data_IF_691436588775
#
_entry.id   IF_691436588775
#
_cell.length_a   1.000
_cell.length_b   1.000
_cell.length_c   1.000
_cell.angle_alpha   90.00
_cell.angle_beta   90.00
_cell.angle_gamma   90.00
#
_symmetry.space_group_name_H-M   'P 1'
#
loop_
_entity.id
_entity.type
_entity.pdbx_description
1 polymer ?
#
# COMPACT_ATOMS: atom_id res chain seq x y z
N UNK A 1 -2.54 -0.92 27.62
CA UNK A 1 -2.16 0.17 26.82
C UNK A 1 -3.74 0.53 26.08
N UNK A 2 -3.87 -0.35 25.11
CA UNK A 2 -5.51 -0.16 24.37
C UNK A 2 -7.09 0.03 25.48
N UNK A 3 -6.81 -0.48 26.45
CA UNK A 3 -7.76 -0.69 26.92
C UNK A 3 -7.92 1.53 27.76
N UNK A 4 -6.55 1.80 28.12
CA UNK A 4 -6.57 2.52 27.90
C UNK A 4 -6.88 4.33 27.68
N UNK A 5 -6.64 3.69 25.95
CA UNK A 5 -6.92 3.84 24.64
C UNK A 5 -9.10 4.11 24.73
N UNK A 6 -9.07 3.23 25.11
CA UNK A 6 -11.08 2.90 25.27
C UNK A 6 -11.73 3.74 26.17
N UNK A 7 -10.91 4.15 27.40
CA UNK A 7 -11.19 4.37 28.37
C UNK A 7 -11.50 6.07 28.28
N UNK A 8 -10.04 6.40 27.51
CA UNK A 8 -9.84 8.13 27.57
C UNK A 8 -11.02 8.20 26.09
N UNK A 9 -11.21 7.47 25.13
CA UNK A 9 -12.49 8.17 24.00
C UNK A 9 -13.80 7.43 24.67
N UNK A 10 -14.06 6.82 25.72
CA UNK A 10 -15.29 6.64 26.53
C UNK A 10 -15.43 8.37 27.15
N UNK A 11 -14.32 8.42 27.64
CA UNK A 11 -14.62 9.06 28.88
C UNK A 11 -14.76 11.20 28.48
N UNK A 12 -16.25 11.07 28.74
CA UNK A 12 -16.14 13.34 27.84
C UNK A 12 -15.19 13.89 28.77
N UNK A 13 -14.53 13.39 29.88
CA UNK A 13 -13.72 14.53 30.87
C UNK A 13 -12.59 14.48 30.37
N UNK A 14 -11.46 13.38 28.76
CA UNK A 14 -10.57 13.51 28.73
C UNK A 14 -10.62 13.80 27.01
N UNK A 15 -11.71 14.90 27.01
CA UNK A 15 -11.76 15.54 25.04
C UNK A 15 -10.46 15.99 24.40
N UNK A 16 -10.16 16.58 25.70
CA UNK A 16 -8.67 17.43 25.28
C UNK A 16 -7.47 16.66 24.66
N UNK A 17 -7.68 15.44 24.76
CA UNK A 17 -6.92 14.00 24.53
C UNK A 17 -7.39 13.63 22.82
N UNK A 18 -8.71 13.88 22.17
CA UNK A 18 -9.64 12.84 21.23
C UNK A 18 -8.66 13.08 20.10
N UNK A 19 -8.41 13.87 20.00
CA UNK A 19 -7.00 14.19 18.53
C UNK A 19 -5.98 13.19 18.32
N UNK A 20 -5.15 13.47 19.66
CA UNK A 20 -3.95 12.44 20.20
C UNK A 20 -4.03 10.92 20.02
N UNK A 21 -5.95 11.08 20.58
CA UNK A 21 -6.31 9.42 19.83
C UNK A 21 -6.52 9.04 18.96
N UNK A 22 -7.33 9.78 18.06
CA UNK A 22 -7.18 9.45 16.94
C UNK A 22 -5.94 9.51 15.57
N UNK A 23 -4.92 10.03 16.08
CA UNK A 23 -3.92 10.27 15.54
C UNK A 23 -2.88 8.95 15.99
N UNK A 24 -2.85 8.26 17.09
CA UNK A 24 -2.54 7.03 17.59
C UNK A 24 -3.68 6.06 16.73
N UNK A 25 -4.92 5.91 17.22
CA UNK A 25 -5.14 4.78 15.95
C UNK A 25 -4.98 5.20 14.82
N UNK A 26 -4.91 6.05 13.84
CA UNK A 26 -4.29 6.08 12.63
C UNK A 26 -2.91 5.28 12.35
N UNK A 27 -1.90 5.25 13.29
CA UNK A 27 -0.78 4.67 13.50
C UNK A 27 -0.48 3.48 13.53
N UNK A 28 -1.66 2.64 14.55
CA UNK A 28 -1.90 1.94 14.55
C UNK A 28 -2.70 1.04 13.86
N UNK A 29 -3.65 1.79 13.14
CA UNK A 29 -3.95 0.65 12.13
C UNK A 29 -4.06 1.07 10.12
N UNK A 30 -3.17 1.97 9.87
CA UNK A 30 -3.01 2.36 8.65
C UNK A 30 -2.70 1.50 7.53
N UNK A 31 -1.41 0.41 8.30
CA UNK A 31 -1.30 -1.15 6.55
C UNK A 31 -2.38 -2.07 7.28
N UNK A 32 -3.41 -2.20 8.54
CA UNK A 32 -4.36 -2.71 7.97
C UNK A 32 -5.51 -2.69 7.45
N UNK A 33 -5.80 -3.70 6.07
CA UNK A 33 -7.09 -3.58 5.74
C UNK A 33 -8.52 -3.73 5.95
N UNK A 34 -9.18 -2.55 6.35
CA UNK A 34 -10.64 -3.03 7.67
C UNK A 34 -11.25 -4.12 7.28
N UNK A 35 -11.41 -4.43 5.58
CA UNK A 35 -12.35 -5.65 5.42
C UNK A 35 -11.47 -7.11 5.53
N UNK A 36 -10.03 -6.98 5.17
CA UNK A 36 -9.76 -8.59 5.51
C UNK A 36 -9.53 -8.24 7.61
N UNK A 37 -9.50 -7.43 8.26
CA UNK A 37 -9.72 -7.05 9.68
C UNK A 37 -10.60 -7.37 10.21
N UNK A 38 -12.01 -7.20 9.50
CA UNK A 38 -13.33 -7.31 9.86
C UNK A 38 -13.81 -9.13 9.73
N UNK A 39 -12.86 -9.54 8.73
CA UNK A 39 -13.16 -11.07 8.35
C UNK A 39 -12.13 -11.76 9.20
N UNK A 40 -11.33 -11.31 10.38
CA UNK A 40 -10.75 -12.41 10.76
C UNK A 40 -10.70 -13.38 11.57
N UNK A 41 -11.26 -14.28 11.79
CA UNK A 41 -11.87 -15.45 12.97
C UNK A 41 -10.83 -16.45 13.85
N UNK A 42 -11.47 -16.29 14.98
CA UNK A 42 -10.37 -17.31 15.99
C UNK A 42 -10.08 -18.75 15.11
N UNK A 43 -11.09 -19.41 14.25
CA UNK A 43 -10.31 -20.61 13.20
C UNK A 43 -9.92 -19.98 12.07
N UNK A 44 -8.77 -20.02 11.93
CA UNK A 44 -8.46 -19.67 10.48
C UNK A 44 -9.43 -21.13 9.23
N UNK A 45 -9.84 -20.19 8.34
CA UNK A 45 -10.46 -21.33 7.45
C UNK A 45 -10.04 -21.97 6.84
N UNK A 46 -10.29 -23.23 6.46
CA UNK A 46 -9.59 -24.02 5.27
C UNK A 46 -9.36 -23.22 3.80
N UNK A 47 -10.46 -22.16 3.68
CA UNK A 47 -10.47 -21.38 2.69
C UNK A 47 -9.30 -20.13 2.41
N UNK A 48 -9.05 -19.72 3.42
CA UNK A 48 -7.98 -18.96 4.19
C UNK A 48 -6.76 -19.36 3.42
N UNK A 49 -6.69 -20.38 4.29
CA UNK A 49 -5.40 -21.44 4.15
C UNK A 49 -5.40 -21.39 2.94
N UNK A 50 -5.69 -22.19 1.74
CA UNK A 50 -5.82 -22.66 0.68
C UNK A 50 -5.42 -21.17 -0.53
N UNK A 51 -6.71 -20.32 -0.13
CA UNK A 51 -5.71 -18.96 -0.78
C UNK A 51 -4.64 -18.49 -0.49
N UNK A 52 -4.32 -18.47 0.93
CA UNK A 52 -2.73 -18.13 0.92
C UNK A 52 -1.96 -18.97 0.48
N UNK A 53 -1.57 -20.48 0.25
CA UNK A 53 -1.18 -21.14 -0.16
C UNK A 53 -1.05 -20.50 -1.88
N UNK A 54 -2.18 -20.94 -2.32
CA UNK A 54 -2.61 -20.63 -4.07
C UNK A 54 -2.04 -19.07 -4.41
N UNK A 55 -1.76 -18.11 -3.37
CA UNK A 55 -1.25 -17.20 -3.28
C UNK A 55 0.13 -16.74 -3.23
N UNK A 56 1.08 -17.49 -2.08
CA UNK A 56 2.32 -18.22 -2.23
C UNK A 56 3.04 -18.64 -3.25
N UNK A 57 1.84 -19.37 -4.14
CA UNK A 57 2.45 -20.51 -5.24
C UNK A 57 2.37 -19.21 -6.46
N UNK A 58 1.41 -18.68 -6.41
CA UNK A 58 1.63 -17.48 -7.93
C UNK A 58 2.33 -16.71 -7.71
N UNK A 59 3.25 -16.34 -6.64
CA UNK A 59 4.46 -15.02 -5.91
C UNK A 59 5.71 -16.08 -6.74
N UNK A 60 5.33 -17.14 -5.96
CA UNK A 60 6.38 -17.92 -6.73
C UNK A 60 6.75 -18.25 -7.96
N UNK A 61 5.92 -18.69 -8.80
CA UNK A 61 6.18 -18.40 -10.27
C UNK A 61 6.50 -17.70 -11.08
N UNK A 62 5.81 -16.05 -9.96
CA UNK A 62 5.94 -15.04 -11.12
C UNK A 62 7.65 -14.63 -10.90
N UNK A 63 7.78 -14.84 -9.51
CA UNK A 63 9.49 -14.66 -9.68
C UNK A 63 10.19 -15.47 -10.40
N UNK A 64 10.22 -16.86 -10.43
CA UNK A 64 10.78 -17.54 -11.11
C UNK A 64 10.58 -17.41 -12.76
N UNK A 65 9.21 -17.16 -12.88
CA UNK A 65 9.18 -16.59 -14.61
C UNK A 65 9.95 -15.55 -15.15
N UNK A 66 9.88 -14.60 -13.94
CA UNK A 66 10.71 -13.05 -14.35
C UNK A 66 12.17 -13.43 -14.62
N UNK A 67 12.63 -14.40 -13.36
CA UNK A 67 13.73 -14.56 -13.04
C UNK A 67 14.63 -15.49 -14.53
N UNK A 68 13.52 -16.48 -15.22
CA UNK A 68 14.06 -17.09 -16.39
C UNK A 68 13.76 -16.79 -17.70
N UNK A 69 12.95 -15.49 -17.84
CA UNK A 69 12.65 -14.06 -18.74
C UNK A 69 13.89 -13.41 -18.72
N UNK A 70 14.24 -12.60 -17.70
CA UNK A 70 15.54 -12.26 -17.33
C UNK A 70 16.80 -12.81 -17.69
N UNK A 71 16.87 -14.57 -17.55
CA UNK A 71 18.16 -15.42 -17.56
C UNK A 71 17.86 -15.12 -19.09
N UNK A 72 16.87 -16.09 -19.93
CA UNK A 72 16.99 -15.65 -21.52
C UNK A 72 17.14 -14.50 -22.18
N UNK A 73 16.95 -13.01 -21.61
CA UNK A 73 17.32 -11.96 -22.59
C UNK A 73 18.53 -11.61 -22.06
N UNK A 74 18.82 -12.15 -20.81
CA UNK A 74 20.20 -11.11 -20.76
C UNK A 74 21.43 -12.23 -20.24
N UNK A 75 21.09 -13.42 -20.56
CA UNK A 75 22.50 -14.30 -20.36
C UNK A 75 22.20 -15.43 -21.71
N UNK A 76 22.62 -14.66 -22.57
CA UNK A 76 23.03 -15.40 -24.19
C UNK A 76 23.92 -16.54 -23.39
N UNK A 77 24.05 -17.47 -24.17
CA UNK A 77 24.97 -18.56 -23.93
C UNK A 77 26.35 -18.21 -23.97
N UNK A 78 26.87 -16.98 -24.46
CA UNK A 78 28.27 -16.51 -24.21
C UNK A 78 28.26 -14.97 -22.96
N UNK A 79 29.62 -14.39 -22.69
CA UNK A 79 30.07 -13.83 -22.00
C UNK A 79 29.29 -12.05 -22.28
N UNK A 80 29.13 -11.43 -21.44
CA UNK A 80 29.04 -9.79 -21.50
C UNK A 80 29.50 -9.01 -22.62
N UNK A 81 30.95 -9.05 -22.81
CA UNK A 81 31.44 -8.66 -23.60
C UNK A 81 31.20 -9.08 -24.93
N UNK A 82 31.10 -10.21 -25.61
CA UNK A 82 30.40 -10.86 -26.60
C UNK A 82 29.67 -10.29 -27.12
N UNK A 83 28.94 -9.04 -27.27
CA UNK A 83 27.50 -8.20 -27.86
C UNK A 83 27.27 -8.61 -28.95
N UNK A 84 28.28 -9.11 -30.11
CA UNK A 84 28.10 -8.89 -31.42
C UNK A 84 28.05 -7.82 -32.23
N UNK A 85 28.60 -7.09 -33.54
CA UNK A 85 27.77 -5.86 -33.99
C UNK A 85 27.11 -6.29 -34.91
N UNK A 86 25.86 -6.05 -34.70
CA UNK A 86 24.37 -5.77 -35.91
C UNK A 86 24.61 -4.27 -36.78
N UNK A 87 24.43 -4.23 -38.36
CA UNK A 87 23.56 -3.06 -38.76
C UNK A 87 21.95 -3.15 -39.02
N UNK A 88 21.45 -2.41 -38.80
CA UNK A 88 19.91 -1.84 -39.12
C UNK A 88 19.88 -1.52 -40.02
N UNK A 89 19.52 -2.39 -41.05
CA UNK A 89 19.21 -1.47 -42.27
C UNK A 89 17.57 -0.97 -42.31
N UNK A 90 18.28 -0.45 -43.36
CA UNK A 90 16.77 0.77 -43.37
C UNK A 90 16.11 1.82 -42.44
N UNK A 91 17.00 2.06 -41.09
CA UNK A 91 17.48 2.83 -40.33
C UNK A 91 18.79 3.67 -40.45
N UNK A 92 18.79 5.06 -40.77
CA UNK A 92 20.07 5.84 -41.33
C UNK A 92 20.21 6.33 -39.58
N UNK A 93 21.78 6.39 -38.95
CA UNK A 93 22.67 6.94 -38.18
C UNK A 93 22.16 8.08 -38.30
N UNK A 94 23.34 9.19 -37.24
CA UNK A 94 23.05 10.41 -37.16
C UNK A 94 24.26 10.95 -38.58
N UNK A 95 24.72 10.09 -39.10
CA UNK A 95 25.94 10.36 -39.94
C UNK A 95 25.90 9.84 -41.33
N UNK A 96 24.80 9.49 -41.61
CA UNK A 96 23.49 9.09 -42.68
C UNK A 96 23.97 7.66 -43.54
N UNK A 97 24.73 6.61 -42.60
CA UNK A 97 25.26 5.53 -42.60
C UNK A 97 24.13 4.47 -42.01
N UNK A 98 23.96 3.45 -42.25
CA UNK A 98 23.08 2.37 -41.60
C UNK A 98 23.61 2.24 -39.82
N UNK A 99 22.56 2.09 -39.32
CA UNK A 99 22.77 2.27 -37.92
C UNK A 99 23.41 0.41 -37.41
N UNK A 100 24.39 1.18 -36.57
CA UNK A 100 25.28 -0.12 -35.88
C UNK A 100 24.74 0.19 -34.50
N UNK A 101 24.85 -1.56 -33.98
CA UNK A 101 23.88 -1.88 -32.94
C UNK A 101 25.10 -2.72 -32.05
N UNK A 102 25.06 -2.74 -30.89
CA UNK A 102 25.70 -3.35 -29.97
C UNK A 102 25.44 -4.55 -29.30
N UNK A 103 24.37 -4.48 -29.62
CA UNK A 103 23.38 -5.77 -28.49
C UNK A 103 22.77 -6.79 -29.27
N UNK A 104 22.59 -7.83 -29.02
CA UNK A 104 21.69 -9.17 -29.32
C UNK A 104 20.52 -8.08 -29.61
N UNK A 105 19.83 -7.68 -30.23
CA UNK A 105 18.20 -7.10 -30.54
C UNK A 105 17.46 -8.89 -31.00
N UNK A 106 16.53 -9.20 -29.59
CA UNK A 106 16.08 -10.50 -29.84
C UNK A 106 14.80 -9.93 -31.50
N UNK A 107 14.43 -8.53 -31.42
CA UNK A 107 12.92 -7.68 -31.77
C UNK A 107 13.54 -6.36 -32.44
N UNK A 108 13.39 -5.60 -33.47
CA UNK A 108 13.65 -4.40 -33.87
C UNK A 108 12.97 -3.61 -32.78
N UNK A 109 11.77 -4.00 -32.22
CA UNK A 109 10.71 -2.83 -31.20
C UNK A 109 11.20 -2.91 -29.90
N UNK A 110 12.35 -3.37 -29.79
CA UNK A 110 12.94 -2.95 -28.27
C UNK A 110 14.16 -2.36 -28.85
N UNK A 111 14.33 -1.71 -29.77
CA UNK A 111 15.60 -0.68 -29.94
C UNK A 111 15.18 0.70 -29.25
N UNK A 112 16.09 1.21 -28.09
CA UNK A 112 15.94 1.97 -27.64
C UNK A 112 16.90 2.92 -27.21
N UNK A 113 16.76 3.95 -27.56
CA UNK A 113 17.93 5.16 -28.07
C UNK A 113 18.08 5.61 -26.43
N UNK A 114 17.39 6.00 -25.65
CA UNK A 114 17.44 7.08 -24.43
C UNK A 114 17.91 6.05 -23.21
N UNK A 115 18.55 4.54 -23.83
CA UNK A 115 19.47 3.49 -22.31
C UNK A 115 20.61 4.49 -22.07
N UNK A 116 21.35 4.83 -22.87
CA UNK A 116 22.42 5.45 -22.59
C UNK A 116 22.36 7.07 -22.40
N UNK A 117 21.26 7.70 -22.27
CA UNK A 117 21.05 9.19 -22.15
C UNK A 117 20.45 9.22 -20.55
N UNK A 118 21.50 10.59 -20.89
CA UNK A 118 21.13 11.01 -18.82
C UNK A 118 20.40 11.82 -18.67
N UNK A 119 19.54 11.00 -18.02
CA UNK A 119 17.43 11.44 -17.90
C UNK A 119 18.19 13.07 -16.71
N UNK A 120 16.98 13.80 -17.47
CA UNK A 120 17.59 14.95 -15.81
C UNK A 120 16.87 14.44 -14.80
N UNK A 121 16.85 15.19 -13.69
CA UNK A 121 16.81 14.96 -12.57
C UNK A 121 15.35 15.95 -12.26
N UNK A 122 14.10 15.13 -12.13
CA UNK A 122 12.87 16.05 -11.80
C UNK A 122 13.32 16.27 -10.03
N UNK A 123 12.81 17.50 -9.97
CA UNK A 123 12.75 18.40 -8.82
C UNK A 123 11.44 17.50 -7.79
N UNK A 124 12.17 17.43 -6.39
CA UNK A 124 10.92 16.69 -5.71
C UNK A 124 9.59 17.18 -5.68
N UNK A 125 9.36 18.49 -5.09
CA UNK A 125 7.93 18.73 -5.76
C UNK A 125 7.29 18.72 -7.03
N UNK A 126 8.18 18.07 -7.96
CA UNK A 126 7.17 17.23 -9.18
C UNK A 126 7.33 16.23 -9.34
N UNK A 127 7.79 15.77 -8.43
CA UNK A 127 7.76 14.01 -8.06
C UNK A 127 6.41 13.46 -8.04
N UNK A 128 5.93 12.55 -8.77
CA UNK A 128 4.45 12.13 -8.91
C UNK A 128 4.40 11.60 -6.78
N UNK A 129 3.59 11.92 -6.61
CA UNK A 129 3.07 11.36 -5.41
C UNK A 129 3.36 10.14 -5.34
N UNK A 130 3.97 9.52 -4.35
CA UNK A 130 4.07 8.09 -3.91
C UNK A 130 3.44 7.68 -2.95
N UNK A 131 2.27 7.32 -3.12
CA UNK A 131 1.08 6.63 -2.46
C UNK A 131 1.61 5.29 -1.98
N UNK A 132 2.93 4.83 -1.15
CA UNK A 132 2.96 3.66 -0.75
C UNK A 132 1.70 3.29 0.14
N UNK A 133 0.79 2.64 -0.56
CA UNK A 133 0.12 1.54 0.18
C UNK A 133 0.47 0.56 0.20
N UNK A 134 1.37 0.12 1.23
CA UNK A 134 1.77 -0.70 2.03
C UNK A 134 1.16 -1.68 2.79
N UNK A 135 0.01 -2.50 2.28
CA UNK A 135 -0.88 -2.89 2.91
C UNK A 135 0.04 -4.26 3.78
N UNK A 136 0.04 -4.27 5.08
CA UNK A 136 1.03 -5.39 5.53
C UNK A 136 -0.35 -6.11 6.06
N UNK A 137 0.30 -7.28 5.61
CA UNK A 137 -0.75 -8.39 6.72
C UNK A 137 0.05 -8.80 8.23
N UNK A 138 -0.73 -8.49 9.20
CA UNK A 138 0.30 -8.90 10.52
C UNK A 138 -0.45 -10.06 10.61
N UNK A 139 0.53 -10.53 11.60
CA UNK A 139 0.22 -11.49 12.11
C UNK A 139 -1.43 -12.15 12.53
N UNK A 140 -1.61 -14.15 12.88
CA UNK A 140 -2.83 -13.68 12.73
C UNK A 140 -3.40 -13.22 14.49
N UNK A 141 -2.84 -13.61 15.73
CA UNK A 141 -3.01 -13.37 16.47
C UNK A 141 -3.49 -11.97 16.64
N UNK A 142 -2.33 -10.92 16.11
CA UNK A 142 -2.66 -9.26 15.95
C UNK A 142 -3.48 -8.99 15.41
N UNK A 143 -4.19 -9.28 14.26
CA UNK A 143 -5.34 -8.92 13.66
C UNK A 143 -6.85 -9.22 14.60
N UNK A 144 -6.78 -10.59 15.40
CA UNK A 144 -7.72 -11.05 16.04
C UNK A 144 -7.67 -9.96 17.35
N UNK A 145 -6.48 -9.19 17.73
CA UNK A 145 -6.94 -8.50 19.04
C UNK A 145 -6.82 -7.39 18.36
N UNK A 146 -6.37 -6.57 17.28
CA UNK A 146 -6.96 -5.36 16.67
C UNK A 146 -8.50 -5.51 15.95
N UNK A 147 -8.98 -6.88 15.88
CA UNK A 147 -10.35 -6.81 15.68
C UNK A 147 -11.07 -6.34 16.57
N UNK A 148 -10.62 -7.04 18.01
CA UNK A 148 -11.79 -6.93 18.76
C UNK A 148 -11.90 -5.26 19.25
N UNK A 149 -10.45 -4.56 19.51
CA UNK A 149 -10.47 -3.77 19.25
C UNK A 149 -11.03 -2.96 18.84
N UNK A 150 -11.22 -3.12 17.60
CA UNK A 150 -11.98 -2.04 16.88
C UNK A 150 -13.70 -2.57 16.79
N UNK A 151 -14.06 -3.52 17.28
CA UNK A 151 -15.06 -3.73 17.34
C UNK A 151 -15.83 -3.39 19.39
N UNK A 152 -14.95 -2.98 19.53
CA UNK A 152 -15.22 -2.27 21.84
C UNK A 152 -15.00 -1.11 20.89
N UNK A 153 -14.56 -0.43 20.30
CA UNK A 153 -14.26 0.69 19.87
C UNK A 153 -15.08 1.65 19.19
N UNK A 154 -15.82 1.10 18.36
CA UNK A 154 -17.27 1.09 17.39
C UNK A 154 -18.69 1.36 18.17
N UNK A 155 -18.81 0.40 19.16
CA UNK A 155 -19.60 0.06 20.28
C UNK A 155 -19.30 1.22 21.28
N UNK A 156 -18.56 1.37 21.47
CA UNK A 156 -18.20 2.45 23.10
C UNK A 156 -17.87 3.90 22.67
N UNK A 157 -17.46 4.06 21.60
CA UNK A 157 -16.44 5.40 21.44
C UNK A 157 -16.19 6.35 20.14
N UNK A 158 -16.68 5.41 18.78
CA UNK A 158 -16.45 6.40 17.64
C UNK A 158 -17.16 7.43 17.40
N UNK A 159 -18.76 7.49 17.50
CA UNK A 159 -19.52 8.42 17.45
C UNK A 159 -18.85 9.27 17.94
N UNK A 160 -18.84 9.24 19.61
CA UNK A 160 -18.64 10.44 20.28
C UNK A 160 -16.91 11.40 20.20
N UNK A 161 -15.93 10.12 19.74
CA UNK A 161 -14.88 10.53 19.24
C UNK A 161 -14.86 11.16 17.78
N UNK A 162 -15.71 10.81 17.28
CA UNK A 162 -15.64 11.63 15.56
C UNK A 162 -16.54 12.73 15.53
N UNK A 163 -17.15 12.80 16.47
CA UNK A 163 -18.04 14.26 16.98
C UNK A 163 -17.57 15.19 17.43
N UNK A 164 -16.39 14.82 18.37
CA UNK A 164 -15.55 15.91 18.99
C UNK A 164 -14.74 16.52 18.21
N UNK A 165 -13.74 15.54 17.63
CA UNK A 165 -12.80 15.66 16.67
C UNK A 165 -13.23 16.72 15.62
N UNK A 166 -14.23 16.64 15.04
CA UNK A 166 -15.38 17.21 14.03
C UNK A 166 -15.24 18.83 14.64
N UNK A 167 -16.07 18.80 15.38
CA UNK A 167 -16.00 20.19 16.43
C UNK A 167 -14.61 20.77 16.13
N UNK A 168 -14.06 19.83 16.69
CA UNK A 168 -12.93 20.81 17.01
C UNK A 168 -11.85 21.11 16.33
N UNK A 169 -12.08 20.27 14.68
CA UNK A 169 -11.92 20.90 13.50
C UNK A 169 -12.25 22.00 12.81
N UNK A 170 -13.82 21.63 13.30
CA UNK A 170 -14.43 22.83 12.27
C UNK A 170 -14.07 24.15 13.05
N UNK A 171 -13.83 24.02 13.97
CA UNK A 171 -13.69 25.34 15.49
C UNK A 171 -12.32 26.41 15.21
N UNK A 172 -11.31 25.23 13.90
CA UNK A 172 -9.75 25.32 13.90
C UNK A 172 -8.81 25.45 15.86
N UNK A 173 -9.15 24.22 16.29
CA UNK A 173 -8.70 24.55 17.56
C UNK A 173 -7.06 23.55 17.68
N UNK A 174 -7.15 23.58 16.45
CA UNK A 174 -6.09 22.28 16.14
C UNK A 174 -4.98 22.78 15.49
N UNK A 175 -3.67 21.76 14.84
CA UNK A 175 -3.02 22.31 13.85
C UNK A 175 -2.59 21.66 13.05
N UNK A 176 -2.28 22.69 11.73
CA UNK A 176 -2.28 22.34 10.35
C UNK A 176 -2.06 20.84 9.81
N UNK A 177 -3.28 20.19 8.97
CA UNK A 177 -2.95 18.83 8.94
C UNK A 177 -3.68 17.61 9.40
N UNK A 178 -4.32 17.89 10.42
CA UNK A 178 -4.74 16.66 11.73
C UNK A 178 -6.12 16.84 10.80
N UNK A 179 -6.53 17.05 10.01
CA UNK A 179 -7.80 16.98 9.04
C UNK A 179 -7.77 15.10 8.34
N UNK A 180 -6.31 15.03 7.95
CA UNK A 180 -5.99 13.87 7.45
C UNK A 180 -6.05 12.63 8.04
N UNK A 181 -6.00 12.97 9.66
CA UNK A 181 -6.50 11.74 10.46
C UNK A 181 -7.56 11.35 10.65
N UNK A 182 -9.21 12.36 10.52
CA UNK A 182 -10.30 12.23 10.57
C UNK A 182 -11.09 11.47 9.25
N UNK A 183 -10.18 12.08 8.79
CA UNK A 183 -10.41 11.64 7.14
C UNK A 183 -10.36 9.96 6.72
N UNK A 184 -8.96 9.79 7.40
CA UNK A 184 -8.21 8.35 7.18
C UNK A 184 -9.60 7.30 8.03
N UNK A 185 -9.33 8.06 9.11
CA UNK A 185 -10.47 7.24 10.33
C UNK A 185 -11.84 6.79 9.79
N UNK A 186 -12.55 8.02 9.24
CA UNK A 186 -13.68 8.16 9.04
C UNK A 186 -13.81 6.61 7.85
N UNK A 187 -12.63 6.65 6.65
CA UNK A 187 -12.54 5.73 5.63
C UNK A 187 -12.47 4.38 6.27
N UNK A 188 -11.95 4.22 7.19
CA UNK A 188 -10.92 2.81 7.67
C UNK A 188 -12.50 2.16 8.61
N UNK A 189 -12.76 2.86 9.42
CA UNK A 189 -13.77 2.24 10.53
C UNK A 189 -15.40 2.14 9.72
N UNK A 190 -15.86 2.96 8.69
CA UNK A 190 -16.80 3.07 7.97
C UNK A 190 -16.73 1.32 7.24
N UNK A 191 -15.93 1.48 6.52
CA UNK A 191 -15.55 0.37 5.77
C UNK A 191 -15.29 -1.06 6.36
N UNK A 192 -14.85 -1.41 8.01
CA UNK A 192 -14.74 -1.99 8.76
C UNK A 192 -16.11 -2.29 9.66
N UNK A 193 -16.78 -1.52 9.85
CA UNK A 193 -18.24 -1.45 10.09
C UNK A 193 -19.27 -2.17 8.59
N UNK A 194 -19.00 -1.80 7.75
CA UNK A 194 -19.67 -2.33 6.47
C UNK A 194 -19.06 -3.65 6.33
N UNK A 195 -18.00 -4.30 6.30
CA UNK A 195 -17.64 -5.48 6.23
C UNK A 195 -17.50 -6.46 7.36
N UNK A 196 -18.22 -6.10 8.79
CA UNK A 196 -18.31 -7.05 9.89
C UNK A 196 -19.49 -7.33 10.12
N UNK A 197 -20.27 -6.38 10.40
CA UNK A 197 -22.18 -6.98 10.62
C UNK A 197 -22.77 -5.49 9.96
N UNK A 198 -22.13 -4.30 9.78
CA UNK A 198 -23.15 -3.24 8.98
C UNK A 198 -24.00 -2.70 10.09
N UNK A 199 -23.93 -2.44 11.67
CA UNK A 199 -24.53 -1.61 12.14
C UNK A 199 -24.59 -0.15 12.05
N UNK A 200 -25.98 0.80 11.35
CA UNK A 200 -25.23 2.16 10.96
C UNK A 200 -25.26 3.35 12.33
N UNK A 201 -25.99 2.67 13.10
CA UNK A 201 -26.39 3.12 14.65
C UNK A 201 -24.61 3.57 15.07
N UNK A 202 -23.54 2.54 14.97
CA UNK A 202 -22.39 2.75 15.49
C UNK A 202 -21.43 3.50 14.54
N UNK A 203 -21.67 3.95 13.50
CA UNK A 203 -20.93 4.98 12.75
C UNK A 203 -21.40 6.23 11.68
N UNK A 204 -22.04 7.13 12.65
CA UNK A 204 -22.76 8.06 12.97
C UNK A 204 -22.69 9.49 12.71
#
# INVERSE_FOLDING_TARGET
MLDIILFITSSSNEQAYYMHVLEILSFMLREQSASELASAALQRSQTEKMRDEAELLAVRHRETNQKQQKIKMYNGARHSRFGGTFVVKSMKSISDNELIYHKPLNRLDALNFDVEKKKPKTPKHRLPVRSSTSERRSAFSIRLFLKEFCIEFLNGAYNTLMYHVKDNIVRKKFQDHDESYYLWAMRFFMEFNRSYKFEVKLVR
#
